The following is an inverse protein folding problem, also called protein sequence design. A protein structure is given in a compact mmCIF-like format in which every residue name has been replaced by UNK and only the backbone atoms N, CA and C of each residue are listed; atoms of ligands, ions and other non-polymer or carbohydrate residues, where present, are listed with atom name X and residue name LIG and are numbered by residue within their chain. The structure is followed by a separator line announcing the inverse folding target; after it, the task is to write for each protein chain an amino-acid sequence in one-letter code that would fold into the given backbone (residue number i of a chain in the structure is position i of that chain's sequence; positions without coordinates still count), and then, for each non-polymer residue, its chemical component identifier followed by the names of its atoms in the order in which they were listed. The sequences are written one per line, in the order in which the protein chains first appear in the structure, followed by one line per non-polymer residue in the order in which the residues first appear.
data_IF_548217974506
#
_entry.id   IF_548217974506
#
_cell.length_a   1.000
_cell.length_b   1.000
_cell.length_c   1.000
_cell.angle_alpha   90.00
_cell.angle_beta   90.00
_cell.angle_gamma   90.00
#
_symmetry.space_group_name_H-M   'P 1'
#
loop_
_entity.id
_entity.type
_entity.pdbx_description
1 polymer ?
#
# COMPACT_ATOMS: atom_id res chain seq x y z
N UNK A 1 12.62 8.75 -18.63
CA UNK A 1 13.08 9.27 -17.80
C UNK A 1 14.35 9.31 -16.96
N UNK A 2 14.67 7.76 -16.82
CA UNK A 2 16.15 7.32 -16.23
C UNK A 2 17.27 8.50 -16.88
N UNK A 3 17.59 7.82 -18.24
CA UNK A 3 18.47 8.43 -18.88
C UNK A 3 18.86 9.79 -18.65
N UNK A 4 17.64 10.41 -18.98
CA UNK A 4 17.52 12.24 -18.68
C UNK A 4 18.63 12.13 -17.46
N UNK A 5 17.80 11.76 -16.44
CA UNK A 5 18.29 11.97 -15.23
C UNK A 5 20.22 11.31 -15.08
N UNK A 6 20.22 10.19 -15.44
CA UNK A 6 21.48 9.50 -15.53
C UNK A 6 22.44 10.73 -16.06
N UNK A 7 22.11 11.03 -17.42
CA UNK A 7 23.01 12.12 -17.98
C UNK A 7 23.04 13.44 -17.00
N UNK A 8 22.42 14.18 -16.70
CA UNK A 8 22.42 15.22 -15.76
C UNK A 8 23.25 14.91 -14.35
N UNK A 9 23.20 13.42 -13.35
CA UNK A 9 23.61 13.07 -12.65
C UNK A 9 24.73 13.08 -12.79
N UNK A 10 25.51 11.86 -14.16
CA UNK A 10 26.82 12.18 -14.68
C UNK A 10 27.90 13.47 -14.83
N UNK A 11 27.04 14.34 -15.20
CA UNK A 11 27.84 15.87 -15.13
C UNK A 11 28.37 16.35 -13.70
N UNK A 12 27.64 16.31 -12.74
CA UNK A 12 28.00 16.21 -11.80
C UNK A 12 28.95 15.55 -10.90
N UNK A 13 28.68 14.22 -11.01
CA UNK A 13 30.03 13.22 -10.54
C UNK A 13 31.60 14.26 -11.05
N UNK A 14 31.88 15.08 -12.01
CA UNK A 14 32.87 15.64 -12.44
C UNK A 14 33.21 16.45 -11.72
N UNK A 15 32.59 17.26 -10.64
CA UNK A 15 32.88 17.95 -9.47
C UNK A 15 33.09 17.75 -7.88
N UNK A 16 33.38 15.89 -8.26
CA UNK A 16 33.50 15.14 -6.57
C UNK A 16 32.38 15.32 -5.53
N UNK A 17 31.34 15.79 -6.77
CA UNK A 17 29.83 15.31 -5.59
C UNK A 17 29.68 14.29 -5.49
N UNK A 18 29.55 13.76 -4.12
CA UNK A 18 29.36 12.32 -3.59
C UNK A 18 27.90 11.55 -3.79
N UNK A 19 27.06 12.55 -3.40
CA UNK A 19 25.46 12.60 -3.69
C UNK A 19 25.24 12.01 -5.38
N UNK A 20 25.61 12.61 -6.14
CA UNK A 20 25.84 12.65 -7.48
C UNK A 20 26.10 11.31 -7.74
N UNK A 21 27.51 11.10 -7.47
CA UNK A 21 27.67 9.49 -7.68
C UNK A 21 27.29 8.18 -7.35
N UNK A 22 26.47 8.74 -5.89
CA UNK A 22 25.84 7.72 -5.11
C UNK A 22 24.14 7.73 -6.16
N UNK A 23 23.71 8.77 -6.44
CA UNK A 23 22.51 8.67 -7.36
C UNK A 23 22.60 8.20 -8.93
N UNK A 24 24.10 8.68 -9.17
CA UNK A 24 24.09 7.44 -10.15
C UNK A 24 24.39 6.19 -10.74
N UNK A 25 25.31 5.16 -9.44
CA UNK A 25 24.97 3.71 -9.18
C UNK A 25 23.62 3.60 -9.13
N UNK A 26 22.80 3.82 -8.41
CA UNK A 26 21.04 3.72 -7.88
C UNK A 26 21.08 3.85 -9.38
N UNK A 27 20.57 4.62 -10.09
CA UNK A 27 20.21 4.77 -11.11
C UNK A 27 20.59 4.01 -12.40
N UNK A 28 22.06 3.94 -12.43
CA UNK A 28 22.55 2.34 -13.60
C UNK A 28 22.06 1.29 -12.99
N UNK A 29 21.87 0.38 -11.39
CA UNK A 29 21.33 -0.24 -11.22
C UNK A 29 20.00 -0.54 -11.91
N UNK A 30 19.09 0.17 -11.16
CA UNK A 30 17.56 0.34 -11.89
C UNK A 30 17.83 0.50 -13.54
N UNK A 31 18.09 1.15 -13.98
CA UNK A 31 18.61 0.73 -16.11
C UNK A 31 18.96 -0.56 -15.88
N UNK A 32 19.49 -1.16 -15.42
CA UNK A 32 20.00 -2.91 -15.73
C UNK A 32 18.86 -3.65 -15.54
N UNK A 33 18.26 -3.02 -14.47
CA UNK A 33 16.76 -3.98 -14.15
C UNK A 33 15.48 -3.81 -15.16
N UNK A 34 15.62 -2.43 -15.47
CA UNK A 34 14.31 -2.34 -16.47
C UNK A 34 14.16 -3.09 -17.62
N UNK A 35 16.33 -2.70 -18.16
CA UNK A 35 16.54 -3.44 -19.30
C UNK A 35 16.59 -4.45 -19.92
N UNK A 36 16.12 -5.79 -18.59
CA UNK A 36 15.95 -6.64 -18.67
C UNK A 36 14.35 -7.58 -18.01
N UNK A 37 13.40 -6.46 -18.40
CA UNK A 37 12.01 -6.72 -18.30
C UNK A 37 11.60 -6.95 -16.74
N UNK A 38 12.48 -6.29 -15.94
CA UNK A 38 12.04 -6.48 -14.31
C UNK A 38 11.97 -4.92 -13.79
N UNK A 39 10.62 -4.78 -13.01
CA UNK A 39 10.51 -3.75 -12.42
C UNK A 39 11.36 -2.82 -10.97
N UNK A 40 11.26 -2.17 -11.43
CA UNK A 40 12.02 -1.10 -10.62
C UNK A 40 12.15 -1.66 -9.36
N UNK A 41 11.29 -1.95 -8.62
CA UNK A 41 10.94 -2.44 -7.30
C UNK A 41 11.39 -3.91 -7.09
N UNK A 42 12.08 -3.99 -8.05
CA UNK A 42 12.64 -5.50 -7.44
C UNK A 42 13.94 -5.53 -7.17
N UNK A 43 14.69 -4.50 -7.71
CA UNK A 43 16.10 -3.66 -7.09
C UNK A 43 16.06 -3.62 -5.70
N UNK A 44 17.23 -4.43 -5.10
CA UNK A 44 17.65 -4.42 -3.41
C UNK A 44 18.36 -2.88 -3.22
N UNK A 45 17.31 -2.03 -2.40
CA UNK A 45 18.28 -0.98 -1.81
C UNK A 45 18.11 -0.88 -0.27
N UNK A 46 19.35 0.06 -0.10
CA UNK A 46 19.35 0.42 1.35
C UNK A 46 17.68 1.49 1.60
N UNK A 47 17.78 1.73 2.92
CA UNK A 47 15.79 2.92 3.24
C UNK A 47 16.50 4.23 2.62
N UNK A 48 17.67 4.53 2.83
CA UNK A 48 17.97 6.00 2.16
C UNK A 48 17.89 5.45 0.27
N UNK A 49 18.42 4.46 0.02
CA UNK A 49 18.47 4.72 -1.76
C UNK A 49 17.20 4.46 -2.19
N UNK A 50 16.30 3.87 -1.62
CA UNK A 50 14.88 3.61 -2.08
C UNK A 50 14.29 5.00 -1.65
N UNK A 51 14.52 6.23 -1.04
CA UNK A 51 13.86 7.66 -0.81
C UNK A 51 14.59 8.21 -1.99
N UNK A 52 15.69 7.92 -2.61
CA UNK A 52 16.38 8.84 -3.80
C UNK A 52 15.07 7.78 -4.83
N UNK A 53 15.08 6.77 -5.01
CA UNK A 53 14.39 6.05 -5.64
C UNK A 53 12.99 7.21 -6.26
N UNK A 54 12.14 7.16 -5.08
CA UNK A 54 10.99 7.37 -4.21
C UNK A 54 10.89 8.75 -5.55
N UNK A 55 11.95 9.37 -5.56
CA UNK A 55 11.39 10.68 -6.12
C UNK A 55 11.66 10.57 -7.74
N UNK A 56 11.73 10.00 -8.02
CA UNK A 56 11.69 9.91 -9.66
C UNK A 56 10.52 9.45 -9.65
N UNK A 57 9.63 8.62 -9.23
CA UNK A 57 8.13 8.63 -9.47
C UNK A 57 8.07 7.92 -10.35
N UNK A 58 8.94 6.18 -10.42
CA UNK A 58 8.76 5.54 -11.31
C UNK A 58 7.37 4.83 -11.19
N UNK A 59 6.06 4.96 -12.05
CA UNK A 59 5.34 3.20 -11.80
C UNK A 59 5.99 2.29 -11.72
N UNK A 60 6.91 1.70 -12.20
CA UNK A 60 7.67 0.20 -11.81
C UNK A 60 8.00 -0.02 -10.78
N UNK A 61 8.73 1.09 -9.68
CA UNK A 61 9.06 1.70 -8.16
C UNK A 61 7.68 1.53 -7.41
N UNK A 62 6.74 1.70 -7.89
CA UNK A 62 5.39 1.60 -6.44
C UNK A 62 5.35 0.11 -6.05
N UNK A 63 4.57 0.20 -5.28
CA UNK A 63 4.07 -0.87 -4.28
C UNK A 63 3.05 -2.13 -5.42
N UNK A 64 3.12 -3.00 -5.33
CA UNK A 64 1.79 -3.48 -6.06
C UNK A 64 1.45 -4.63 -5.21
N UNK A 65 -0.04 -4.82 -5.49
CA UNK A 65 -1.43 -5.74 -5.18
C UNK A 65 -1.84 -6.64 -6.18
N UNK A 66 -1.85 -7.87 -6.60
CA UNK A 66 -2.26 -8.59 -7.55
C UNK A 66 -3.63 -9.14 -6.93
N UNK A 67 -4.84 -8.40 -7.82
CA UNK A 67 -6.30 -9.10 -7.35
C UNK A 67 -6.26 -9.80 -8.29
N UNK A 68 -6.96 -11.15 -8.05
CA UNK A 68 -6.96 -12.10 -8.88
C UNK A 68 -8.46 -12.23 -9.27
N UNK A 69 -9.39 -11.69 -10.09
CA UNK A 69 -10.87 -12.22 -9.91
C UNK A 69 -11.00 -13.42 -10.42
N UNK A 70 -11.73 -14.19 -9.90
CA UNK A 70 -11.92 -15.60 -10.14
C UNK A 70 -13.73 -15.97 -10.05
N UNK A 71 -14.08 -16.70 -11.08
CA UNK A 71 -15.25 -17.26 -10.51
C UNK A 71 -15.34 -17.80 -9.09
N UNK A 72 -16.70 -18.42 -8.52
CA UNK A 72 -17.88 -18.43 -7.32
C UNK A 72 -17.10 -19.58 -7.27
N UNK A 73 -16.72 -20.64 -7.84
CA UNK A 73 -16.08 -22.11 -7.72
C UNK A 73 -15.22 -22.06 -7.22
N UNK A 74 -13.88 -21.16 -7.94
CA UNK A 74 -12.48 -21.31 -7.54
C UNK A 74 -12.37 -20.26 -6.47
N UNK A 75 -13.53 -19.43 -6.01
CA UNK A 75 -12.96 -18.90 -4.40
C UNK A 75 -13.07 -19.71 -3.65
N UNK A 76 -13.56 -20.70 -3.02
CA UNK A 76 -13.21 -21.55 -2.20
C UNK A 76 -12.04 -22.08 -1.98
N UNK A 77 -11.48 -22.46 -3.05
CA UNK A 77 -10.23 -23.57 -3.24
C UNK A 77 -8.72 -22.05 -3.30
N UNK A 78 -9.50 -21.30 -3.02
CA UNK A 78 -8.00 -19.72 -2.82
C UNK A 78 -7.80 -19.61 -4.44
N UNK A 79 -8.49 -19.98 -5.29
CA UNK A 79 -8.18 -19.57 -6.54
C UNK A 79 -7.86 -20.87 -7.85
N UNK A 80 -7.32 -20.41 -8.95
CA UNK A 80 -7.14 -21.65 -9.82
C UNK A 80 -5.72 -22.13 -10.58
N UNK A 81 -5.15 -22.40 -11.49
CA UNK A 81 -4.25 -22.71 -12.23
C UNK A 81 -3.53 -21.04 -12.57
N UNK A 82 -3.87 -20.41 -12.59
CA UNK A 82 -4.34 -19.25 -13.36
C UNK A 82 -3.38 -18.12 -12.18
N UNK A 83 -3.84 -18.24 -11.21
CA UNK A 83 -4.20 -17.76 -9.36
C UNK A 83 -2.67 -17.96 -9.25
N UNK A 84 -2.42 -19.25 -9.54
CA UNK A 84 -0.71 -19.69 -9.21
C UNK A 84 0.14 -19.66 -9.66
N UNK A 85 -0.13 -19.33 -11.08
CA UNK A 85 1.01 -18.30 -12.38
C UNK A 85 1.17 -16.95 -11.54
N UNK A 86 0.21 -16.44 -11.58
CA UNK A 86 0.43 -14.75 -10.97
C UNK A 86 1.51 -14.78 -9.63
N UNK A 87 1.26 -16.29 -8.90
CA UNK A 87 0.95 -16.34 -6.95
C UNK A 87 3.19 -16.26 -7.32
N UNK A 88 3.60 -16.92 -8.43
CA UNK A 88 5.05 -16.86 -8.59
C UNK A 88 5.36 -15.84 -9.07
N UNK A 89 5.06 -15.38 -9.88
CA UNK A 89 5.51 -13.93 -10.49
C UNK A 89 5.34 -12.78 -9.10
N UNK A 90 4.56 -12.75 -8.42
CA UNK A 90 4.40 -11.88 -7.19
C UNK A 90 5.56 -12.14 -6.21
N UNK A 91 5.64 -13.62 -5.93
CA UNK A 91 6.90 -14.25 -5.04
C UNK A 91 8.20 -13.27 -5.53
N UNK A 92 8.51 -13.44 -6.78
CA UNK A 92 9.56 -12.94 -7.78
C UNK A 92 9.66 -11.55 -7.28
N UNK A 93 8.95 -10.81 -6.89
CA UNK A 93 8.51 -9.27 -7.11
C UNK A 93 8.95 -8.94 -5.11
N UNK A 94 7.73 -9.72 -4.50
CA UNK A 94 7.89 -9.87 -3.36
C UNK A 94 6.06 -9.08 -3.39
N UNK A 95 5.45 -9.21 -4.03
CA UNK A 95 4.04 -8.51 -3.90
C UNK A 95 2.86 -9.86 -3.13
N UNK A 96 2.06 -8.81 -2.96
CA UNK A 96 1.23 -9.95 -2.15
C UNK A 96 0.11 -10.25 -3.11
N UNK A 97 -0.89 -11.57 -3.25
CA UNK A 97 -1.57 -11.92 -4.50
C UNK A 97 -3.13 -11.71 -3.15
N UNK A 98 -3.97 -11.42 -4.06
CA UNK A 98 -5.20 -11.89 -3.04
C UNK A 98 -6.54 -12.14 -4.19
N UNK A 99 -7.38 -12.93 -3.81
CA UNK A 99 -8.16 -13.68 -4.83
C UNK A 99 -9.87 -13.44 -4.06
N UNK A 100 -10.20 -12.97 -5.37
CA UNK A 100 -11.90 -12.26 -5.12
C UNK A 100 -12.59 -12.86 -6.33
N UNK A 101 -13.76 -12.86 -6.01
CA UNK A 101 -14.78 -13.33 -6.97
C UNK A 101 -15.77 -11.62 -7.34
N UNK A 102 -15.41 -10.83 -8.53
CA UNK A 102 -16.06 -9.19 -8.53
C UNK A 102 -17.74 -9.87 -8.48
N UNK A 103 -18.60 -10.97 -9.00
CA UNK A 103 -19.71 -11.11 -9.23
C UNK A 103 -20.50 -10.84 -7.88
N UNK A 104 -19.72 -12.01 -6.86
CA UNK A 104 -20.40 -12.61 -5.66
C UNK A 104 -19.87 -11.21 -4.66
N UNK A 105 -18.83 -10.13 -4.82
CA UNK A 105 -18.76 -9.10 -4.16
C UNK A 105 -19.76 -7.96 -4.75
N UNK A 106 -20.45 -8.00 -5.94
CA UNK A 106 -21.81 -7.23 -6.45
C UNK A 106 -22.82 -7.48 -5.92
N UNK A 107 -22.81 -9.08 -5.92
CA UNK A 107 -24.40 -9.43 -5.23
C UNK A 107 -24.49 -9.14 -3.82
N UNK A 108 -23.41 -9.48 -2.87
CA UNK A 108 -23.12 -8.54 -1.41
C UNK A 108 -23.77 -7.31 -1.56
N UNK A 109 -23.46 -6.54 -2.07
CA UNK A 109 -23.47 -4.82 -2.17
C UNK A 109 -24.90 -4.30 -2.69
N UNK A 110 -25.60 -5.66 -3.15
CA UNK A 110 -26.92 -5.13 -3.53
C UNK A 110 -27.83 -5.61 -2.64
N UNK A 111 -27.56 -6.29 -1.56
CA UNK A 111 -28.29 -6.22 -0.09
C UNK A 111 -28.25 -5.69 0.82
N UNK A 112 -29.36 -4.84 0.93
CA UNK A 112 -30.15 -3.97 2.04
C UNK A 112 -29.22 -3.90 3.17
N UNK A 113 -29.57 -5.35 4.00
CA UNK A 113 -29.46 -5.24 5.35
C UNK A 113 -28.05 -6.28 5.68
N UNK A 114 -27.53 -5.70 7.14
CA UNK A 114 -26.93 -6.51 7.75
C UNK A 114 -26.80 -7.88 7.82
N UNK A 115 -28.21 -8.38 8.12
CA UNK A 115 -28.42 -9.88 8.16
C UNK A 115 -28.38 -10.74 7.37
N UNK A 116 -28.90 -10.42 6.12
CA UNK A 116 -28.90 -10.83 4.84
C UNK A 116 -27.89 -10.78 4.14
N UNK A 117 -26.57 -9.74 4.36
CA UNK A 117 -25.02 -9.91 4.11
C UNK A 117 -24.70 -11.27 4.61
N UNK A 118 -24.84 -10.89 6.37
CA UNK A 118 -24.03 -11.97 7.11
C UNK A 118 -24.70 -13.82 6.60
N UNK A 119 -25.73 -13.49 6.06
CA UNK A 119 -26.40 -15.19 5.75
C UNK A 119 -25.77 -15.17 4.24
N UNK A 120 -25.77 -14.82 3.46
CA UNK A 120 -25.17 -14.46 2.11
C UNK A 120 -24.16 -14.85 2.28
N UNK A 121 -22.75 -14.37 2.97
CA UNK A 121 -21.35 -14.88 2.99
C UNK A 121 -21.29 -16.55 3.53
N UNK A 122 -21.90 -16.49 4.63
CA UNK A 122 -22.49 -17.63 5.42
C UNK A 122 -22.51 -18.88 4.50
N UNK A 123 -23.69 -18.74 3.62
CA UNK A 123 -23.69 -19.74 2.54
C UNK A 123 -22.45 -20.08 1.40
N UNK A 124 -22.03 -18.52 1.16
CA UNK A 124 -20.93 -18.87 0.33
C UNK A 124 -19.05 -19.24 0.69
N UNK A 125 -19.47 -19.68 2.37
CA UNK A 125 -18.23 -20.06 3.19
C UNK A 125 -17.77 -18.89 3.31
N UNK A 126 -17.64 -17.64 3.14
CA UNK A 126 -16.77 -16.85 3.48
C UNK A 126 -17.37 -15.44 4.89
N UNK A 127 -16.79 -15.34 6.07
CA UNK A 127 -16.08 -14.93 7.01
C UNK A 127 -16.70 -13.04 6.58
N UNK A 128 -16.31 -12.92 5.70
CA UNK A 128 -16.08 -11.25 5.37
C UNK A 128 -16.19 -11.20 3.97
N UNK A 129 -16.92 -9.87 3.05
CA UNK A 129 -16.12 -9.41 1.88
C UNK A 129 -15.52 -8.85 1.57
N UNK A 130 -14.96 -9.66 0.40
CA UNK A 130 -13.58 -9.52 -0.02
C UNK A 130 -13.07 -8.14 -0.47
N UNK A 131 -13.63 -7.16 -0.36
CA UNK A 131 -13.73 -5.56 -0.35
C UNK A 131 -12.94 -5.32 1.08
N UNK A 132 -13.33 -5.80 2.20
CA UNK A 132 -12.65 -5.47 3.66
C UNK A 132 -11.15 -5.85 3.56
N UNK A 133 -11.07 -7.22 2.93
CA UNK A 133 -9.70 -7.54 2.74
C UNK A 133 -8.88 -6.68 2.16
N UNK A 134 -9.49 -6.43 0.63
CA UNK A 134 -8.85 -5.52 -0.06
C UNK A 134 -8.09 -4.26 0.43
N UNK A 135 -9.10 -3.63 1.15
CA UNK A 135 -8.91 -2.50 2.26
C UNK A 135 -7.88 -2.50 3.09
N UNK A 136 -8.14 -3.91 3.85
CA UNK A 136 -6.68 -4.07 4.65
C UNK A 136 -5.30 -4.36 4.09
N UNK A 137 -5.60 -4.73 3.03
CA UNK A 137 -3.92 -5.33 2.14
C UNK A 137 -3.55 -3.71 1.76
N UNK A 138 -4.80 -3.26 1.52
CA UNK A 138 -4.08 -1.41 0.55
C UNK A 138 -3.29 -1.01 1.77
N UNK A 139 -4.15 -1.00 2.85
CA UNK A 139 -3.32 -0.06 3.73
C UNK A 139 -1.85 -0.67 4.98
N UNK A 140 -1.81 -2.09 4.51
CA UNK A 140 -0.68 -2.78 4.73
C UNK A 140 -0.06 -2.46 3.87
N UNK A 141 0.23 -2.41 2.42
CA UNK A 141 0.78 -2.40 1.12
C UNK A 141 1.12 -1.00 1.50
N UNK A 142 0.27 0.26 1.93
CA UNK A 142 1.19 1.36 1.86
C UNK A 142 1.39 1.60 3.13
N UNK A 143 2.01 0.80 3.88
CA UNK A 143 2.14 1.45 5.35
C UNK A 143 0.85 2.24 5.54
N UNK A 144 -0.31 2.11 5.83
CA UNK A 144 -0.82 3.41 6.21
C UNK A 144 -1.52 2.97 8.18
N UNK A 145 -2.31 3.47 8.72
CA UNK A 145 -2.74 3.34 9.75
C UNK A 145 -4.07 4.45 9.97
N UNK A 146 -4.99 4.01 10.75
CA UNK A 146 -6.38 4.91 10.99
C UNK A 146 -6.47 5.32 12.14
N UNK A 147 -6.55 6.46 12.81
CA UNK A 147 -7.04 7.24 14.37
C UNK A 147 -8.31 7.50 14.03
N UNK A 148 -9.41 7.80 15.60
CA UNK A 148 -10.28 8.21 15.30
C UNK A 148 -10.19 9.77 16.00
N UNK A 149 -10.86 10.67 16.10
CA UNK A 149 -11.52 12.19 16.59
C UNK A 149 -12.22 11.82 17.20
N UNK A 150 -13.35 11.68 18.22
CA UNK A 150 -14.16 12.18 18.75
C UNK A 150 -14.41 13.10 19.95
N UNK A 151 -15.41 14.25 19.40
CA UNK A 151 -15.98 15.36 19.87
C UNK A 151 -17.15 15.44 19.86
N UNK A 152 -17.64 16.86 20.47
CA UNK A 152 -18.68 16.82 20.60
C UNK A 152 -20.04 17.20 19.48
N UNK A 153 -19.00 17.77 17.98
CA UNK A 153 -19.92 18.27 16.86
C UNK A 153 -19.60 16.78 16.12
N UNK A 154 -18.67 16.57 16.00
CA UNK A 154 -18.09 15.47 15.09
C UNK A 154 -17.24 14.29 15.30
N UNK A 155 -17.11 12.83 14.98
CA UNK A 155 -16.47 11.83 14.59
C UNK A 155 -15.80 11.49 13.50
N UNK A 156 -14.56 11.57 13.66
CA UNK A 156 -13.95 11.50 12.40
C UNK A 156 -12.37 10.49 12.10
N UNK A 157 -12.37 9.98 11.27
CA UNK A 157 -11.20 8.90 11.08
C UNK A 157 -10.13 9.39 10.30
N UNK A 158 -8.89 9.96 10.52
CA UNK A 158 -8.10 10.18 9.84
C UNK A 158 -6.49 8.76 9.60
N UNK A 159 -6.64 9.11 8.49
CA UNK A 159 -5.44 7.87 7.93
C UNK A 159 -4.24 8.89 7.93
N UNK A 160 -3.19 7.91 8.52
CA UNK A 160 -1.66 8.64 8.46
C UNK A 160 -0.67 7.34 8.13
N UNK A 161 0.59 7.61 8.17
CA UNK A 161 1.17 6.77 7.87
C UNK A 161 2.14 5.72 9.30
N UNK A 162 1.89 4.65 9.21
CA UNK A 162 2.69 3.85 10.38
C UNK A 162 4.11 4.55 10.75
N UNK A 163 4.28 4.49 12.04
CA UNK A 163 5.46 5.17 12.57
C UNK A 163 5.04 6.89 12.93
N UNK A 164 4.56 7.34 12.24
CA UNK A 164 4.37 8.51 12.76
C UNK A 164 3.89 9.12 14.28
N UNK A 165 4.69 9.72 14.68
CA UNK A 165 4.62 10.17 16.06
C UNK A 165 3.18 11.05 16.24
N UNK A 166 2.73 11.60 17.80
CA UNK A 166 1.46 11.89 17.83
C UNK A 166 1.46 13.61 17.22
N UNK A 167 2.56 14.43 17.17
CA UNK A 167 2.75 15.68 16.64
C UNK A 167 2.28 15.33 15.08
N UNK A 168 3.22 14.58 14.48
CA UNK A 168 2.72 14.07 13.18
C UNK A 168 1.12 13.50 12.74
N UNK A 169 0.93 13.11 13.75
CA UNK A 169 -0.85 12.39 12.93
C UNK A 169 -1.17 13.27 13.36
N UNK A 170 -1.36 14.61 14.64
CA UNK A 170 -1.90 15.46 15.19
C UNK A 170 -2.12 16.76 13.79
N UNK A 171 -0.59 16.44 13.26
CA UNK A 171 -0.46 17.34 11.86
C UNK A 171 -1.52 16.94 10.76
N UNK A 172 -1.98 15.86 10.77
CA UNK A 172 -3.10 15.44 9.38
C UNK A 172 -4.11 16.26 9.49
N UNK A 173 -4.49 16.29 10.85
CA UNK A 173 -6.23 17.39 11.33
C UNK A 173 -5.75 18.87 10.75
N UNK A 174 -4.41 19.78 11.35
CA UNK A 174 -3.85 20.22 10.71
C UNK A 174 -2.73 20.68 11.47
N UNK A 175 -2.07 21.80 9.81
CA UNK A 175 -0.15 22.20 10.30
C UNK A 175 0.33 22.75 11.53
N UNK A 176 -1.26 23.31 12.14
CA UNK A 176 -0.62 24.39 13.25
C UNK A 176 -0.98 23.12 14.79
N UNK A 177 -1.75 22.23 14.57
CA UNK A 177 -1.54 20.67 15.52
C UNK A 177 -0.37 20.26 15.76
N UNK A 178 0.22 20.09 14.96
CA UNK A 178 1.95 19.35 14.62
C UNK A 178 2.98 20.54 15.63
N UNK A 179 2.88 21.75 14.58
CA UNK A 179 3.71 22.96 15.72
C UNK A 179 3.43 22.84 16.86
N UNK A 180 2.36 22.98 17.11
CA UNK A 180 1.76 23.95 18.10
C UNK A 180 1.50 22.34 19.14
N UNK A 181 1.89 21.04 18.85
CA UNK A 181 1.53 20.15 19.72
C UNK A 181 2.45 19.92 21.28
N UNK A 182 0.96 20.06 22.31
CA UNK A 182 1.90 19.80 23.43
C UNK A 182 1.40 18.14 24.10
N UNK A 183 0.13 17.58 24.12
CA UNK A 183 -0.42 16.36 24.28
C UNK A 183 -1.08 16.09 24.04
N UNK A 184 -2.12 15.17 23.60
CA UNK A 184 -3.76 14.13 23.52
C UNK A 184 -3.88 13.37 24.03
N UNK A 185 -4.99 13.54 24.52
CA UNK A 185 -5.71 12.48 25.39
C UNK A 185 -5.99 11.21 24.53
N UNK A 186 -5.78 10.30 24.98
CA UNK A 186 -6.20 9.08 24.13
C UNK A 186 -6.51 8.04 24.49
N UNK A 187 -8.04 7.23 23.90
CA UNK A 187 -8.55 5.91 24.82
C UNK A 187 -8.34 4.97 23.61
N UNK A 188 -8.36 3.57 24.19
CA UNK A 188 -8.56 2.45 23.28
C UNK A 188 -9.85 2.13 22.34
N UNK A 189 -10.07 1.89 21.34
CA UNK A 189 -11.54 1.57 20.68
C UNK A 189 -12.07 0.58 21.74
N UNK A 190 -11.92 -0.58 22.27
CA UNK A 190 -12.56 -1.27 23.21
C UNK A 190 -12.92 -0.52 24.54
N UNK A 191 -12.01 0.10 25.17
CA UNK A 191 -12.40 0.96 26.29
C UNK A 191 -13.45 2.27 25.76
N UNK A 192 -13.43 3.08 24.74
CA UNK A 192 -13.86 3.90 24.15
C UNK A 192 -15.80 3.45 23.97
N UNK A 193 -16.02 2.21 23.30
CA UNK A 193 -17.22 1.96 23.05
C UNK A 193 -17.90 1.05 24.32
N UNK A 194 -17.33 0.55 25.24
CA UNK A 194 -17.98 0.11 26.58
C UNK A 194 -19.11 0.96 27.19
#
# INVERSE_FOLDING_TARGET
TIDKRLEKASKMTKHGDKDAIKLVAILDQVKQTLLQGKSARSVKLSEEDALVLAELNLITAKPVLYVCNVDEKSLPKNGNAYVDSIRKVAAEEGAEVMVICAQLESDIAELESYEERQMFLQDAGLTEPGVNKLIASAYKLLKLSTYFTAGVKEVRAWTIKVGFKAPQAAGVIHTDFEKGFIRAEVIKYEDFVK
#
